data_IF_545946084293
#
_entry.id   IF_545946084293
#
_cell.length_a   1.000
_cell.length_b   1.000
_cell.length_c   1.000
_cell.angle_alpha   90.00
_cell.angle_beta   90.00
_cell.angle_gamma   90.00
#
_symmetry.space_group_name_H-M   'P 1'
#
loop_
_entity.id
_entity.type
_entity.pdbx_description
1 polymer ?
#
# COMPACT_ATOMS: atom_id res chain seq x y z
N UNK A 1 20.26 -4.30 -14.35
CA UNK A 1 19.06 -3.60 -14.56
C UNK A 1 19.27 -2.17 -13.88
N UNK A 2 18.49 -0.84 -14.20
CA UNK A 2 18.73 0.04 -13.99
C UNK A 2 18.31 0.60 -12.24
N UNK A 3 17.29 0.11 -12.09
CA UNK A 3 16.42 0.30 -10.82
C UNK A 3 17.46 0.01 -9.33
N UNK A 4 18.33 -0.90 -10.12
CA UNK A 4 19.18 -1.73 -8.68
C UNK A 4 20.35 -1.07 -8.55
N UNK A 5 21.04 -0.35 -9.79
CA UNK A 5 21.87 1.10 -10.01
C UNK A 5 21.37 2.57 -9.19
N UNK A 6 19.83 2.47 -9.36
CA UNK A 6 19.24 3.56 -8.26
C UNK A 6 19.38 3.07 -6.84
N UNK A 7 18.77 2.02 -6.45
CA UNK A 7 18.91 1.41 -5.35
C UNK A 7 20.10 1.54 -4.47
N UNK A 8 20.98 0.99 -4.98
CA UNK A 8 22.45 1.74 -4.66
C UNK A 8 23.08 3.52 -4.57
N UNK A 9 22.36 3.90 -4.36
CA UNK A 9 22.14 5.52 -4.21
C UNK A 9 21.38 5.93 -3.68
N UNK A 10 20.31 5.48 -3.29
CA UNK A 10 18.94 5.91 -2.67
C UNK A 10 18.72 5.42 -1.08
N UNK A 11 18.48 6.66 -0.60
CA UNK A 11 17.72 6.37 0.66
C UNK A 11 16.33 5.66 0.89
N UNK A 12 15.47 5.87 0.01
CA UNK A 12 14.52 5.12 0.51
C UNK A 12 13.57 4.80 -1.25
N UNK A 13 13.35 3.71 -1.15
CA UNK A 13 12.36 3.27 -2.15
C UNK A 13 11.21 2.66 -1.59
N UNK A 14 10.30 3.72 -2.15
CA UNK A 14 8.60 3.74 -2.23
C UNK A 14 8.16 2.72 -3.13
N UNK A 15 7.02 1.88 -2.76
CA UNK A 15 5.85 1.34 -4.00
C UNK A 15 4.87 0.81 -3.35
N UNK A 16 3.87 1.30 -4.00
CA UNK A 16 2.50 0.99 -3.96
C UNK A 16 2.26 -0.02 -4.79
N UNK A 17 2.39 -1.35 -5.13
CA UNK A 17 2.23 -2.37 -5.84
C UNK A 17 1.71 -3.56 -5.04
N UNK A 18 1.16 -4.65 -6.28
CA UNK A 18 0.75 -5.67 -5.44
C UNK A 18 1.64 -6.36 -4.43
N UNK A 19 1.43 -7.46 -3.22
CA UNK A 19 2.08 -8.03 -3.18
C UNK A 19 2.73 -8.96 -3.76
N UNK A 20 4.29 -9.00 -3.85
CA UNK A 20 4.77 -10.22 -4.54
C UNK A 20 5.53 -9.39 -5.72
N UNK A 21 4.88 -8.09 -6.14
CA UNK A 21 5.29 -7.85 -7.95
C UNK A 21 6.74 -7.55 -7.72
N UNK A 22 7.39 -7.10 -6.27
CA UNK A 22 8.88 -6.96 -6.82
C UNK A 22 9.41 -7.54 -6.38
N UNK A 23 9.32 -9.00 -5.87
CA UNK A 23 9.65 -10.13 -5.67
C UNK A 23 9.73 -11.05 -7.12
N UNK A 24 9.26 -10.64 -7.62
CA UNK A 24 9.12 -11.35 -9.31
C UNK A 24 10.06 -10.41 -10.43
N UNK A 25 10.70 -9.49 -9.39
CA UNK A 25 11.65 -8.74 -10.29
C UNK A 25 12.96 -8.49 -9.73
N UNK A 26 12.81 -9.14 -8.31
CA UNK A 26 14.44 -9.77 -7.90
C UNK A 26 14.41 -8.26 -7.19
N UNK A 27 13.39 -7.14 -6.77
CA UNK A 27 13.60 -5.99 -5.88
C UNK A 27 12.71 -6.43 -4.60
N UNK A 28 12.89 -7.72 -4.10
CA UNK A 28 12.55 -7.92 -2.70
C UNK A 28 13.55 -7.05 -1.75
N UNK A 29 13.07 -6.73 -0.63
CA UNK A 29 13.37 -6.49 0.62
C UNK A 29 15.16 -6.81 0.83
N UNK A 30 15.41 -8.31 1.06
CA UNK A 30 16.67 -8.85 1.08
C UNK A 30 17.54 -8.57 -0.17
N UNK A 31 17.48 -8.66 -1.11
CA UNK A 31 18.06 -8.36 -2.17
C UNK A 31 18.06 -6.61 -2.06
N UNK A 32 17.64 -5.82 -1.88
CA UNK A 32 17.58 -4.31 -2.20
C UNK A 32 18.31 -4.19 -0.56
N UNK A 33 18.12 -4.69 0.27
CA UNK A 33 18.97 -4.19 1.28
C UNK A 33 20.78 -5.32 1.51
N UNK A 34 20.71 -5.73 1.00
CA UNK A 34 22.28 -6.58 0.09
C UNK A 34 22.80 -5.62 -0.74
N UNK A 35 21.96 -4.76 -1.33
CA UNK A 35 22.54 -3.68 -2.80
C UNK A 35 22.73 -2.42 -1.69
N UNK A 36 21.93 -2.12 -0.66
CA UNK A 36 22.40 -1.00 -0.18
C UNK A 36 21.64 -1.57 1.41
N UNK A 37 22.21 -1.24 2.20
CA UNK A 37 22.15 -1.66 3.62
C UNK A 37 22.13 -0.12 4.39
N UNK A 38 21.94 1.10 3.83
CA UNK A 38 21.22 2.14 4.28
C UNK A 38 19.73 2.60 4.05
N UNK A 39 19.25 1.52 2.86
CA UNK A 39 18.02 1.90 2.23
C UNK A 39 16.73 1.61 3.44
N UNK A 40 15.79 2.59 3.54
CA UNK A 40 14.28 2.36 4.33
C UNK A 40 13.69 1.62 3.11
N UNK A 41 13.29 0.92 2.75
CA UNK A 41 12.29 0.27 2.33
C UNK A 41 10.54 -0.12 2.61
N UNK A 42 9.86 0.81 1.77
CA UNK A 42 8.61 1.04 2.20
C UNK A 42 7.80 0.69 0.89
N UNK A 43 6.37 -0.10 1.62
CA UNK A 43 5.78 -0.85 0.37
C UNK A 43 4.27 -0.23 1.12
N UNK A 44 3.23 0.81 0.62
CA UNK A 44 2.03 0.81 0.53
C UNK A 44 1.02 -0.27 -0.02
N UNK A 45 -0.03 -0.59 0.96
CA UNK A 45 -1.02 -1.70 0.52
C UNK A 45 -1.97 -1.50 1.23
N UNK A 46 -3.59 -1.24 0.32
CA UNK A 46 -4.73 -1.06 0.69
C UNK A 46 -5.21 -2.24 2.15
N UNK A 47 -4.64 -3.76 1.29
CA UNK A 47 -4.96 -4.37 2.54
C UNK A 47 -3.75 -5.14 3.33
N UNK A 48 -2.75 -4.64 3.51
CA UNK A 48 -1.62 -4.68 4.04
C UNK A 48 -1.17 -5.84 2.85
N UNK A 49 0.08 -6.50 3.35
CA UNK A 49 1.07 -7.39 2.77
C UNK A 49 0.78 -9.05 2.79
N UNK A 50 -0.28 -9.45 3.83
CA UNK A 50 -0.50 -10.37 4.59
C UNK A 50 -2.39 -10.67 4.72
N UNK A 51 -2.42 -11.86 4.78
CA UNK A 51 -3.90 -11.95 4.99
C UNK A 51 -4.59 -12.12 3.64
N UNK A 52 -6.25 -12.92 3.89
CA UNK A 52 -6.89 -13.17 2.72
C UNK A 52 -6.89 -12.06 1.42
N UNK A 53 -7.50 -10.92 1.81
CA UNK A 53 -7.18 -9.64 0.84
C UNK A 53 -5.81 -8.85 0.63
N UNK A 54 -4.70 -9.66 1.13
CA UNK A 54 -3.84 -8.65 0.43
C UNK A 54 -3.04 -9.03 -1.15
N UNK A 55 -4.04 -9.93 -1.56
CA UNK A 55 -3.92 -10.15 -2.90
C UNK A 55 -5.10 -9.59 -3.81
N UNK A 56 -5.89 -9.01 -3.30
CA UNK A 56 -7.09 -8.25 -3.93
C UNK A 56 -6.34 -6.79 -4.08
N UNK A 57 -7.35 -6.27 -5.39
CA UNK A 57 -6.99 -4.68 -6.04
C UNK A 57 -7.46 -3.90 -5.09
N UNK A 58 -6.55 -3.14 -4.54
CA UNK A 58 -7.26 -1.76 -3.72
C UNK A 58 -7.58 -0.53 -4.35
N UNK A 59 -8.57 0.06 -4.36
CA UNK A 59 -8.98 1.28 -5.13
C UNK A 59 -9.20 2.52 -4.16
N UNK A 60 -9.54 3.57 -4.43
CA UNK A 60 -9.47 4.47 -3.59
C UNK A 60 -10.82 4.37 -2.71
N UNK A 61 -11.94 4.13 -3.41
CA UNK A 61 -12.87 4.05 -2.86
C UNK A 61 -12.91 3.32 -1.43
N UNK A 62 -12.33 2.19 -1.80
CA UNK A 62 -12.30 1.27 -0.70
C UNK A 62 -11.46 1.65 0.50
N UNK A 63 -10.55 2.53 0.26
CA UNK A 63 -9.21 3.10 0.91
C UNK A 63 -10.13 4.23 1.97
N UNK A 64 -11.39 4.68 1.48
CA UNK A 64 -12.04 5.64 1.71
C UNK A 64 -12.65 4.90 2.81
N UNK A 65 -13.28 3.67 1.97
CA UNK A 65 -13.88 3.03 3.17
C UNK A 65 -13.39 2.58 4.58
N UNK A 66 -12.60 2.06 4.31
CA UNK A 66 -12.15 1.25 5.13
C UNK A 66 -11.46 1.91 6.02
N UNK A 67 -10.95 3.25 5.82
CA UNK A 67 -10.40 4.71 6.79
C UNK A 67 -11.83 5.26 7.51
N UNK A 68 -12.85 4.80 7.10
CA UNK A 68 -14.02 5.52 7.84
C UNK A 68 -14.14 6.72 7.49
N UNK A 69 -13.77 7.23 6.45
CA UNK A 69 -13.93 8.72 5.59
C UNK A 69 -15.13 9.02 5.26
N UNK A 70 -15.63 7.59 4.45
CA UNK A 70 -17.18 7.31 3.79
C UNK A 70 -18.12 7.79 4.84
N UNK A 71 -18.12 7.12 6.06
CA UNK A 71 -19.07 7.18 7.11
C UNK A 71 -19.37 8.49 8.09
N UNK A 72 -17.82 9.85 7.67
CA UNK A 72 -18.02 10.59 8.16
C UNK A 72 -18.21 12.05 7.14
N UNK A 73 -18.26 11.40 5.77
CA UNK A 73 -19.04 12.21 4.89
C UNK A 73 -20.50 12.26 3.89
N UNK A 74 -20.72 13.24 4.05
CA UNK A 74 -21.70 13.22 3.22
C UNK A 74 -23.23 13.87 4.61
N UNK A 75 -24.25 13.16 4.79
CA UNK A 75 -24.95 13.08 5.57
C UNK A 75 -25.45 12.07 6.29
N UNK A 76 -25.53 11.99 7.94
CA UNK A 76 -25.75 10.63 9.07
C UNK A 76 -26.68 9.86 7.81
N UNK A 77 -27.91 10.01 7.50
CA UNK A 77 -28.49 9.34 6.34
C UNK A 77 -27.89 9.02 5.12
N UNK A 78 -27.27 9.72 4.47
CA UNK A 78 -26.93 9.35 3.45
C UNK A 78 -24.69 9.70 3.25
N UNK A 79 -24.52 8.68 3.99
CA UNK A 79 -23.05 8.87 3.65
C UNK A 79 -22.18 8.53 2.67
N UNK A 80 -21.62 9.34 2.36
CA UNK A 80 -20.68 9.90 0.45
C UNK A 80 -19.02 9.90 0.60
N UNK A 81 -18.38 9.32 -0.38
CA UNK A 81 -17.27 9.44 -0.21
C UNK A 81 -16.85 11.02 -0.63
N UNK A 82 -15.53 10.98 -0.17
CA UNK A 82 -14.98 12.28 -0.54
C UNK A 82 -15.15 12.35 -2.02
N UNK A 83 -15.28 13.98 -2.64
CA UNK A 83 -15.17 13.94 -4.47
C UNK A 83 -13.90 13.91 -4.54
N UNK A 84 -12.87 14.13 -3.52
CA UNK A 84 -11.77 14.09 -3.69
C UNK A 84 -10.82 12.92 -4.29
N UNK A 85 -10.96 11.82 -5.38
CA UNK A 85 -9.89 11.13 -5.80
C UNK A 85 -8.91 10.96 -5.34
N UNK A 86 -8.88 9.78 -3.92
CA UNK A 86 -7.38 9.31 -4.09
C UNK A 86 -7.11 8.36 -4.34
N UNK A 87 -6.99 7.64 -5.43
CA UNK A 87 -6.34 6.47 -6.67
C UNK A 87 -7.18 6.79 -7.71
N UNK A 88 -6.52 6.42 -8.71
CA UNK A 88 -6.81 6.50 -9.83
C UNK A 88 -7.12 4.85 -10.96
N UNK A 89 -8.25 4.67 -11.73
CA UNK A 89 -8.63 3.48 -12.20
C UNK A 89 -9.49 2.43 -11.46
N UNK A 90 -10.17 2.29 -11.71
CA UNK A 90 -11.55 1.72 -11.47
C UNK A 90 -12.55 0.92 -12.08
N UNK A 91 -12.82 -0.92 -11.91
CA UNK A 91 -13.42 -1.11 -12.43
C UNK A 91 -14.33 -2.07 -11.15
N UNK A 92 -15.67 -1.86 -11.46
CA UNK A 92 -17.21 -1.91 -10.68
C UNK A 92 -16.76 -2.31 -9.38
N UNK A 93 -16.67 -2.33 -8.11
CA UNK A 93 -16.88 -3.02 -7.16
C UNK A 93 -18.56 -3.52 -6.71
N UNK A 94 -18.21 -4.90 -6.05
CA UNK A 94 -19.35 -5.81 -5.58
C UNK A 94 -19.74 -5.06 -4.08
N UNK A 95 -20.69 -5.70 -3.31
CA UNK A 95 -21.07 -5.32 -1.90
C UNK A 95 -20.01 -5.55 -0.78
N UNK A 96 -20.22 -4.66 -0.19
CA UNK A 96 -19.03 -4.73 1.37
C UNK A 96 -19.36 -5.59 2.52
N UNK A 97 -18.80 -6.79 2.92
CA UNK A 97 -19.22 -7.31 4.23
C UNK A 97 -17.76 -7.27 4.61
N UNK A 98 -16.60 -6.44 4.64
CA UNK A 98 -15.00 -6.84 4.87
C UNK A 98 -14.35 -5.62 6.01
N UNK A 99 -15.16 -4.68 6.13
CA UNK A 99 -14.89 -3.54 6.75
C UNK A 99 -14.69 -3.63 8.97
N UNK A 100 -14.09 -4.43 9.20
CA UNK A 100 -13.79 -4.49 10.26
C UNK A 100 -12.26 -4.34 11.15
N UNK A 101 -11.30 -5.01 10.31
CA UNK A 101 -9.94 -5.67 10.95
C UNK A 101 -9.08 -5.45 9.62
N UNK A 102 -9.06 -5.00 9.06
CA UNK A 102 -7.53 -4.93 8.04
C UNK A 102 -7.78 -2.69 7.93
N UNK A 103 -6.54 -2.27 7.78
CA UNK A 103 -6.94 -1.07 7.77
C UNK A 103 -5.50 -0.56 6.70
N UNK A 104 -5.59 0.36 5.94
CA UNK A 104 -4.70 0.74 5.39
C UNK A 104 -2.77 0.47 5.87
N UNK A 105 -2.33 -0.13 5.36
CA UNK A 105 -0.93 -0.14 6.34
C UNK A 105 0.35 0.01 5.67
N UNK A 106 1.23 0.95 5.62
CA UNK A 106 2.40 1.15 4.99
C UNK A 106 3.91 0.35 5.85
N UNK A 107 3.85 -0.19 5.08
CA UNK A 107 5.01 -1.21 5.80
C UNK A 107 6.75 -1.12 5.49
N UNK A 108 7.04 -0.59 6.56
CA UNK A 108 8.42 -0.26 6.50
C UNK A 108 9.11 -0.92 7.32
N UNK A 109 9.89 -1.54 6.16
CA UNK A 109 11.03 -2.40 6.54
C UNK A 109 12.86 -1.53 6.31
N UNK A 110 13.70 -1.68 7.83
CA UNK A 110 14.87 -0.78 7.56
C UNK A 110 15.95 -1.56 8.71
N UNK A 111 17.49 -1.75 8.07
CA UNK A 111 17.77 -2.84 9.07
C UNK A 111 18.79 -1.78 9.95
N UNK A 112 17.97 -0.32 10.00
CA UNK A 112 18.82 0.71 10.81
C UNK A 112 18.08 0.74 12.48
N UNK A 113 18.53 0.56 13.36
CA UNK A 113 18.19 0.65 14.29
C UNK A 113 17.62 2.23 14.50
N UNK A 114 16.54 2.26 14.83
CA UNK A 114 15.99 3.78 14.52
C UNK A 114 16.77 3.99 15.96
N UNK A 115 18.05 4.66 16.24
CA UNK A 115 18.33 5.55 17.60
C UNK A 115 17.34 6.79 18.19
#
# INVERSE_FOLDING_TARGET
MVAKRLIERSDVLLATLRPGALDRIGLDYETCAELNRRLVYAIGSTYGLAGELASRPGVDLLAQAMGDVVSKTGTPEQPMPTGSTHDERARRPRPLDLCTHQRPRIHIASRRRLQ
#
